data_IF_412562121605
#
_entry.id   IF_412562121605
#
_cell.length_a   1.000
_cell.length_b   1.000
_cell.length_c   1.000
_cell.angle_alpha   90.00
_cell.angle_beta   90.00
_cell.angle_gamma   90.00
#
_symmetry.space_group_name_H-M   'P 1'
#
loop_
_entity.id
_entity.type
_entity.pdbx_description
1 polymer ?
#
# COMPACT_ATOMS: atom_id res chain seq x y z
N UNK A 1 -0.20 -25.53 31.98
CA UNK A 1 -1.16 -25.19 30.40
C UNK A 1 -1.77 -24.18 31.07
N UNK A 2 -1.28 -23.37 30.01
CA UNK A 2 -1.34 -21.54 30.57
C UNK A 2 -3.14 -21.39 30.24
N UNK A 3 -3.67 -20.68 31.41
CA UNK A 3 -5.10 -20.95 31.22
C UNK A 3 -5.43 -20.17 30.19
N UNK A 4 -6.19 -20.67 29.38
CA UNK A 4 -7.22 -19.73 28.47
C UNK A 4 -7.90 -18.99 28.16
N UNK A 5 -7.61 -17.52 28.24
CA UNK A 5 -8.10 -16.40 28.62
C UNK A 5 -9.65 -16.84 27.43
N UNK A 6 -11.24 -16.44 28.08
CA UNK A 6 -11.66 -16.43 26.72
C UNK A 6 -11.71 -14.75 26.07
N UNK A 7 -11.91 -14.25 24.77
CA UNK A 7 -12.08 -13.07 24.70
C UNK A 7 -13.17 -13.11 24.03
N UNK A 8 -14.26 -13.97 23.48
CA UNK A 8 -15.48 -13.61 23.93
C UNK A 8 -16.38 -14.87 23.49
N UNK A 9 -17.41 -14.47 23.21
CA UNK A 9 -18.59 -15.90 22.31
C UNK A 9 -19.39 -15.20 20.78
N UNK A 10 -19.21 -15.89 19.44
CA UNK A 10 -19.39 -15.40 18.87
C UNK A 10 -20.54 -16.44 18.16
N UNK A 11 -21.57 -15.64 17.51
CA UNK A 11 -22.45 -16.37 16.63
C UNK A 11 -23.10 -16.17 15.52
N UNK A 12 -22.76 -17.07 14.83
CA UNK A 12 -23.49 -16.73 12.92
C UNK A 12 -24.59 -16.94 12.77
N UNK A 13 -25.06 -16.33 11.55
CA UNK A 13 -26.55 -16.07 11.04
C UNK A 13 -26.34 -16.06 9.40
N UNK A 14 -27.48 -16.28 8.65
CA UNK A 14 -27.25 -16.78 7.36
C UNK A 14 -27.94 -15.37 6.92
N UNK A 15 -28.94 -14.86 7.98
CA UNK A 15 -29.99 -13.43 7.53
C UNK A 15 -29.86 -12.14 7.50
N UNK A 16 -29.49 -11.24 6.87
CA UNK A 16 -29.46 -9.78 7.16
C UNK A 16 -30.60 -9.33 8.00
N UNK A 17 -31.66 -9.83 8.10
CA UNK A 17 -32.91 -9.28 8.98
C UNK A 17 -32.61 -9.94 10.53
N UNK A 18 -32.27 -11.09 10.34
CA UNK A 18 -32.14 -11.88 11.62
C UNK A 18 -30.62 -11.22 12.74
N UNK A 19 -29.84 -11.10 11.76
CA UNK A 19 -28.76 -10.28 12.39
C UNK A 19 -28.81 -9.29 12.90
N UNK A 20 -29.62 -8.05 12.51
CA UNK A 20 -30.45 -6.63 12.66
C UNK A 20 -31.32 -7.16 14.03
N UNK A 21 -32.61 -7.78 13.78
CA UNK A 21 -32.79 -7.91 14.62
C UNK A 21 -32.57 -8.31 16.17
N UNK A 22 -31.22 -9.31 15.76
CA UNK A 22 -30.53 -9.90 17.16
C UNK A 22 -29.85 -8.55 18.36
N UNK A 23 -29.10 -7.76 16.62
CA UNK A 23 -28.36 -6.81 17.64
C UNK A 23 -29.68 -5.70 18.24
N UNK A 24 -30.49 -5.45 18.03
CA UNK A 24 -31.40 -4.51 18.91
C UNK A 24 -31.56 -5.36 20.10
N UNK A 25 -31.64 -6.83 20.15
CA UNK A 25 -32.15 -7.67 21.60
C UNK A 25 -30.84 -7.29 22.38
N UNK A 26 -29.50 -7.58 21.57
CA UNK A 26 -28.30 -7.63 22.53
C UNK A 26 -28.34 -6.14 23.01
N UNK A 27 -28.37 -5.54 22.51
CA UNK A 27 -28.53 -3.68 22.85
C UNK A 27 -29.46 -3.73 23.96
N UNK A 28 -30.83 -3.83 24.06
CA UNK A 28 -31.70 -4.12 24.64
C UNK A 28 -31.52 -5.10 26.20
N UNK A 29 -30.92 -5.89 26.07
CA UNK A 29 -29.93 -6.84 26.92
C UNK A 29 -28.90 -5.84 27.74
N UNK A 30 -28.64 -4.49 27.19
CA UNK A 30 -27.84 -4.16 27.88
C UNK A 30 -25.93 -4.20 27.49
N UNK A 31 -25.68 -4.72 26.98
CA UNK A 31 -24.41 -5.27 26.59
C UNK A 31 -23.67 -3.78 26.17
N UNK A 32 -22.71 -3.59 26.58
CA UNK A 32 -21.57 -2.57 25.63
C UNK A 32 -20.32 -2.90 25.06
N UNK A 33 -19.90 -4.25 25.45
CA UNK A 33 -18.78 -4.20 24.09
C UNK A 33 -18.95 -5.32 23.58
N UNK A 34 -19.83 -5.39 22.38
CA UNK A 34 -20.22 -6.03 21.70
C UNK A 34 -19.73 -5.38 20.06
N UNK A 35 -19.81 -6.43 19.04
CA UNK A 35 -19.80 -5.82 17.57
C UNK A 35 -20.44 -7.05 16.80
N UNK A 36 -20.38 -6.09 15.79
CA UNK A 36 -21.54 -6.79 14.68
C UNK A 36 -20.58 -6.80 13.38
N UNK A 37 -20.20 -8.17 13.22
CA UNK A 37 -19.09 -8.33 11.96
C UNK A 37 -20.26 -8.71 10.23
N UNK A 38 -20.13 -8.43 9.37
CA UNK A 38 -20.62 -8.36 7.69
C UNK A 38 -19.58 -8.30 6.84
N UNK A 39 -20.13 -9.06 5.97
CA UNK A 39 -19.73 -9.20 4.66
C UNK A 39 -19.56 -7.58 4.04
N UNK A 40 -20.85 -7.04 3.85
CA UNK A 40 -20.80 -5.67 4.04
C UNK A 40 -21.91 -4.91 4.60
N UNK A 41 -21.82 -3.50 3.86
CA UNK A 41 -22.57 -2.23 4.80
C UNK A 41 -24.53 -3.07 4.65
N UNK A 42 -24.98 -3.47 6.06
CA UNK A 42 -26.06 -3.69 6.72
C UNK A 42 -26.61 -1.91 6.69
N UNK A 43 -27.95 -1.14 6.04
CA UNK A 43 -28.81 -0.37 6.00
C UNK A 43 -29.25 -0.25 7.57
N UNK A 44 -29.32 0.53 7.95
CA UNK A 44 -29.53 0.42 9.93
C UNK A 44 -29.12 -0.35 10.99
N UNK A 45 -27.77 -0.46 10.31
CA UNK A 45 -27.45 -1.87 11.69
C UNK A 45 -26.92 -0.70 12.43
N UNK A 46 -25.98 0.76 12.22
CA UNK A 46 -25.65 1.71 13.44
C UNK A 46 -26.77 2.05 14.61
N UNK A 47 -28.01 2.46 13.73
CA UNK A 47 -29.50 2.55 14.53
C UNK A 47 -30.00 1.39 15.35
N UNK A 48 -29.60 -0.04 15.11
CA UNK A 48 -29.75 -1.20 15.90
C UNK A 48 -29.23 -0.90 16.63
N UNK A 49 -27.46 -0.85 16.50
CA UNK A 49 -26.50 -1.30 17.60
C UNK A 49 -26.64 -0.40 18.74
N UNK A 50 -26.91 1.19 18.07
CA UNK A 50 -26.93 2.41 18.33
C UNK A 50 -25.67 3.47 18.92
N UNK A 51 -25.04 2.98 17.47
CA UNK A 51 -23.92 3.38 17.33
C UNK A 51 -23.99 5.26 17.87
N UNK A 52 -22.98 6.31 17.90
CA UNK A 52 -22.82 7.58 17.83
C UNK A 52 -22.40 7.62 16.49
N UNK A 53 -22.53 9.18 15.85
CA UNK A 53 -22.20 9.29 14.97
C UNK A 53 -20.26 9.72 14.81
N UNK A 54 -19.75 9.11 13.11
CA UNK A 54 -18.03 9.26 13.23
C UNK A 54 -17.63 10.38 13.49
N UNK A 55 -16.89 10.47 14.08
CA UNK A 55 -15.90 11.99 14.08
C UNK A 55 -15.27 12.07 13.03
N UNK A 56 -14.72 11.46 12.12
CA UNK A 56 -14.36 11.26 11.22
C UNK A 56 -14.24 12.73 10.12
N UNK A 57 -15.57 13.30 10.05
CA UNK A 57 -15.87 14.53 9.26
C UNK A 57 -15.15 15.88 10.21
N UNK A 58 -15.12 15.72 11.41
CA UNK A 58 -14.81 16.73 12.11
C UNK A 58 -12.99 16.82 11.64
N UNK A 59 -12.44 15.99 12.24
CA UNK A 59 -11.05 15.70 10.97
C UNK A 59 -10.81 16.53 10.00
N UNK A 60 -11.25 15.73 8.98
CA UNK A 60 -11.42 16.38 8.03
C UNK A 60 -11.63 17.74 7.59
N UNK A 61 -12.83 18.44 8.34
CA UNK A 61 -13.09 19.94 8.75
C UNK A 61 -11.71 20.69 8.76
N UNK A 62 -10.73 19.70 9.95
CA UNK A 62 -9.87 20.71 10.76
C UNK A 62 -9.17 20.70 9.42
N UNK A 63 -8.33 19.72 9.59
CA UNK A 63 -7.48 19.77 8.51
C UNK A 63 -7.46 20.63 7.24
N UNK A 64 -9.08 20.24 6.55
CA UNK A 64 -8.95 20.94 5.32
C UNK A 64 -8.63 22.36 5.46
N UNK A 65 -9.35 22.88 6.83
CA UNK A 65 -9.41 24.39 6.74
C UNK A 65 -7.91 24.35 7.21
N UNK A 66 -7.35 24.03 7.78
CA UNK A 66 -5.41 24.28 8.16
C UNK A 66 -4.89 24.15 7.21
N UNK A 67 -5.30 23.45 5.91
CA UNK A 67 -4.64 23.19 4.82
C UNK A 67 -4.66 24.62 3.96
N UNK A 68 -6.18 25.01 3.65
CA UNK A 68 -6.65 25.90 3.32
C UNK A 68 -5.79 27.32 3.63
N UNK A 69 -5.81 27.41 5.12
CA UNK A 69 -4.87 28.61 5.95
C UNK A 69 -3.41 28.62 5.70
N UNK A 70 -2.37 27.50 5.63
CA UNK A 70 -1.41 27.43 5.50
C UNK A 70 -1.07 27.41 3.88
N UNK A 71 -1.87 27.08 3.16
CA UNK A 71 -1.28 27.41 1.33
C UNK A 71 -1.43 28.52 1.10
N UNK A 72 -2.58 29.75 1.72
CA UNK A 72 -2.37 31.06 1.76
C UNK A 72 -1.43 31.83 2.02
N UNK A 73 -1.14 31.32 3.56
CA UNK A 73 -0.33 31.75 4.13
C UNK A 73 1.11 32.05 3.44
N UNK A 74 1.72 30.42 3.53
CA UNK A 74 2.19 30.06 2.91
C UNK A 74 2.74 31.26 1.05
N UNK A 75 1.78 31.08 0.23
CA UNK A 75 2.04 31.51 -0.99
C UNK A 75 1.93 33.62 -1.19
N UNK A 76 1.09 34.06 0.19
CA UNK A 76 1.16 35.38 0.39
C UNK A 76 2.84 35.88 0.90
N UNK A 77 3.20 34.80 1.60
CA UNK A 77 4.85 35.48 2.60
C UNK A 77 5.67 35.00 1.63
N UNK A 78 5.69 34.02 0.71
CA UNK A 78 6.93 33.84 -0.15
C UNK A 78 6.77 35.30 -1.32
N UNK A 79 5.60 35.34 -1.79
CA UNK A 79 5.35 36.21 -2.91
C UNK A 79 5.18 37.20 -2.73
N UNK A 80 4.42 38.27 -1.38
CA UNK A 80 4.46 39.49 -1.15
C UNK A 80 5.40 39.85 -0.14
N UNK A 81 6.23 38.95 0.91
CA UNK A 81 7.30 39.50 1.88
C UNK A 81 8.51 39.25 1.31
N UNK A 82 8.87 37.43 1.52
CA UNK A 82 10.02 37.58 1.35
C UNK A 82 10.82 37.73 -0.24
N UNK A 83 9.97 37.41 -1.11
CA UNK A 83 10.34 37.76 -2.61
C UNK A 83 9.81 38.02 -3.36
N UNK A 84 9.69 39.43 -3.37
CA UNK A 84 7.95 39.93 -4.11
C UNK A 84 8.89 39.96 -5.56
N UNK A 85 8.24 39.70 -6.83
CA UNK A 85 8.58 39.46 -8.01
C UNK A 85 7.70 40.28 -9.21
N UNK A 86 7.69 40.74 -9.90
CA UNK A 86 6.47 41.60 -11.24
C UNK A 86 6.40 40.63 -12.02
N UNK A 87 5.87 39.73 -11.96
CA UNK A 87 5.13 38.90 -13.34
C UNK A 87 4.07 39.06 -13.74
N UNK A 88 4.16 39.87 -15.22
CA UNK A 88 3.14 40.21 -15.85
C UNK A 88 2.95 41.71 -15.91
N UNK A 89 3.36 41.95 -15.11
CA UNK A 89 2.45 43.45 -13.88
C UNK A 89 1.00 43.16 -13.08
N UNK A 90 1.00 41.98 -12.50
CA UNK A 90 -0.11 41.95 -11.63
C UNK A 90 0.18 42.36 -9.64
N UNK A 91 0.08 42.13 -9.46
CA UNK A 91 -0.30 42.77 -7.98
C UNK A 91 0.54 41.37 -7.07
N UNK A 92 0.98 41.80 -6.26
CA UNK A 92 2.18 40.86 -5.12
C UNK A 92 0.88 39.93 -5.10
N UNK A 93 0.14 40.17 -4.62
CA UNK A 93 -1.02 39.29 -3.73
C UNK A 93 -2.20 39.28 -4.93
N UNK A 94 -2.18 38.72 -5.73
CA UNK A 94 -3.11 37.77 -6.83
C UNK A 94 -3.89 37.05 -6.36
N UNK A 95 -4.98 37.54 -5.30
CA UNK A 95 -5.71 36.11 -4.69
C UNK A 95 -6.59 34.85 -5.66
N UNK A 96 -7.13 35.98 -7.02
CA UNK A 96 -7.41 34.71 -7.92
C UNK A 96 -6.52 33.70 -8.40
N UNK A 97 -5.45 33.90 -8.45
CA UNK A 97 -4.39 33.20 -8.95
C UNK A 97 -3.79 31.90 -7.74
N UNK A 98 -3.83 32.26 -6.57
CA UNK A 98 -3.84 31.52 -5.39
C UNK A 98 -4.85 30.41 -5.18
N UNK A 99 -6.25 30.71 -5.46
CA UNK A 99 -7.31 29.62 -5.30
C UNK A 99 -6.98 28.45 -5.69
N UNK A 100 -6.58 28.33 -7.05
CA UNK A 100 -6.15 26.43 -7.37
C UNK A 100 -5.40 26.10 -6.72
N UNK A 101 -3.97 26.76 -6.37
CA UNK A 101 -3.23 25.90 -5.39
C UNK A 101 -3.80 25.73 -4.03
N UNK A 102 -4.70 26.66 -3.05
CA UNK A 102 -5.30 26.42 -2.15
C UNK A 102 -6.19 25.08 -1.78
N UNK A 103 -7.43 25.26 -3.33
CA UNK A 103 -7.75 24.45 -3.29
C UNK A 103 -7.18 22.74 -3.10
N UNK A 104 -6.30 22.68 -4.33
CA UNK A 104 -5.50 21.62 -4.30
C UNK A 104 -4.74 21.02 -3.09
N UNK A 105 -3.97 21.92 -2.38
CA UNK A 105 -3.64 21.96 -1.00
C UNK A 105 -4.64 21.17 -0.07
N UNK A 106 -5.70 21.96 -0.26
CA UNK A 106 -6.86 21.91 0.89
C UNK A 106 -7.48 20.46 1.05
N UNK A 107 -7.54 19.89 -0.47
CA UNK A 107 -8.14 18.33 -0.74
C UNK A 107 -7.04 17.68 -0.21
N UNK A 108 -5.91 17.80 -0.53
CA UNK A 108 -5.11 16.58 -0.31
C UNK A 108 -5.00 16.53 1.26
N UNK A 109 -4.59 17.61 1.83
CA UNK A 109 -4.23 17.74 3.11
C UNK A 109 -5.62 17.05 3.93
N UNK A 110 -6.89 17.43 3.46
CA UNK A 110 -8.08 17.06 4.27
C UNK A 110 -7.99 15.55 4.04
N UNK A 111 -8.29 15.31 2.47
CA UNK A 111 -7.91 13.53 2.36
C UNK A 111 -7.01 12.40 3.07
N UNK A 112 -5.46 12.93 2.84
CA UNK A 112 -4.58 12.54 3.42
C UNK A 112 -4.91 12.12 5.25
N UNK A 113 -5.07 12.89 5.96
CA UNK A 113 -5.19 13.22 7.60
C UNK A 113 -6.75 12.32 7.40
N UNK A 114 -7.65 12.24 6.85
CA UNK A 114 -8.64 11.66 7.01
C UNK A 114 -8.69 10.01 6.93
N UNK A 115 -7.73 9.73 5.65
CA UNK A 115 -7.33 8.41 6.01
C UNK A 115 -6.53 7.86 7.05
N UNK A 116 -5.42 8.75 7.50
CA UNK A 116 -4.67 8.23 8.29
C UNK A 116 -5.26 8.27 9.84
N UNK A 117 -6.54 9.42 9.94
CA UNK A 117 -6.55 8.97 10.97
C UNK A 117 -7.81 7.63 10.97
N UNK A 118 -8.41 7.43 10.14
CA UNK A 118 -9.66 6.27 9.63
C UNK A 118 -8.88 5.31 9.96
N UNK A 119 -7.86 4.70 9.41
CA UNK A 119 -6.70 3.73 9.82
C UNK A 119 -6.12 3.77 11.27
N UNK A 120 -5.33 4.53 11.95
CA UNK A 120 -4.89 5.01 12.92
C UNK A 120 -5.91 4.78 14.18
N UNK A 121 -6.53 5.59 14.35
CA UNK A 121 -7.62 6.14 15.41
C UNK A 121 -8.47 5.58 15.54
N UNK A 122 -8.91 5.21 14.40
CA UNK A 122 -10.64 5.10 14.63
C UNK A 122 -10.61 2.93 14.34
N UNK A 123 -10.04 2.49 13.54
CA UNK A 123 -10.03 1.08 12.93
C UNK A 123 -8.44 0.53 13.58
N UNK A 124 -7.97 1.30 14.20
CA UNK A 124 -6.45 0.95 15.09
C UNK A 124 -6.08 -0.26 13.96
N UNK A 125 -5.89 -0.05 12.32
CA UNK A 125 -5.36 -0.49 11.85
C UNK A 125 -3.91 0.10 11.84
N UNK A 126 -2.32 -1.44 10.97
CA UNK A 126 -2.58 -2.68 11.39
C UNK A 126 -2.74 -3.22 12.95
N UNK A 127 -3.93 -4.28 13.16
CA UNK A 127 -4.21 -4.75 14.06
C UNK A 127 -3.74 -6.56 13.70
N UNK A 128 -2.79 -7.27 13.53
CA UNK A 128 -2.96 -8.01 13.05
C UNK A 128 -3.20 -9.15 14.25
N UNK A 129 -2.87 -8.72 15.40
CA UNK A 129 -2.55 -10.14 16.82
C UNK A 129 -3.96 -10.22 17.24
N UNK A 130 -5.00 -9.76 16.29
CA UNK A 130 -6.48 -9.87 16.62
C UNK A 130 -7.03 -10.91 16.88
N UNK A 131 -7.68 -11.73 17.82
CA UNK A 131 -8.19 -13.05 17.76
C UNK A 131 -8.88 -14.09 17.58
N UNK A 132 -9.85 -12.84 16.32
CA UNK A 132 -10.95 -13.51 15.00
C UNK A 132 -10.39 -13.43 14.04
N UNK A 133 -9.17 -13.01 13.82
CA UNK A 133 -8.97 -13.52 12.28
C UNK A 133 -8.73 -15.01 11.83
N UNK A 134 -7.76 -15.88 12.66
CA UNK A 134 -7.96 -17.11 12.45
C UNK A 134 -9.18 -18.08 12.70
N UNK A 135 -10.03 -17.42 13.26
CA UNK A 135 -11.12 -18.21 13.34
C UNK A 135 -12.22 -18.85 12.12
N UNK A 136 -12.97 -19.94 12.36
CA UNK A 136 -13.83 -20.49 11.35
C UNK A 136 -14.73 -19.29 10.74
N UNK A 137 -15.43 -18.61 11.77
CA UNK A 137 -16.17 -17.31 12.69
C UNK A 137 -16.02 -16.55 11.15
N UNK A 138 -14.71 -15.81 11.44
CA UNK A 138 -14.33 -14.76 10.30
C UNK A 138 -14.28 -14.96 9.03
N UNK A 139 -13.88 -16.15 8.91
CA UNK A 139 -14.06 -16.53 7.13
C UNK A 139 -15.31 -16.87 6.60
N UNK A 140 -16.15 -17.62 7.62
CA UNK A 140 -17.76 -17.38 7.24
C UNK A 140 -18.51 -15.92 6.75
N UNK A 141 -18.09 -14.63 7.75
CA UNK A 141 -18.34 -13.83 7.39
C UNK A 141 -17.64 -12.96 6.87
N UNK A 142 -16.44 -12.83 6.12
CA UNK A 142 -15.76 -12.52 4.95
C UNK A 142 -16.79 -12.62 3.94
N UNK A 143 -17.06 -13.99 3.86
CA UNK A 143 -17.80 -14.68 2.67
C UNK A 143 -19.18 -14.12 2.39
N UNK A 144 -20.08 -14.86 3.26
CA UNK A 144 -21.43 -14.69 3.00
C UNK A 144 -22.12 -14.33 4.58
N UNK A 145 -21.75 -14.84 5.33
CA UNK A 145 -22.32 -15.06 6.74
C UNK A 145 -22.40 -13.81 7.83
N UNK A 146 -23.19 -13.54 8.36
CA UNK A 146 -23.16 -12.05 9.27
C UNK A 146 -22.79 -13.04 11.11
N UNK A 147 -22.26 -12.38 11.24
CA UNK A 147 -21.95 -12.44 13.15
C UNK A 147 -21.89 -11.53 13.84
N UNK A 148 -21.81 -11.96 15.07
CA UNK A 148 -22.38 -11.13 16.48
C UNK A 148 -21.00 -11.88 16.94
N UNK A 149 -20.24 -10.68 17.99
CA UNK A 149 -19.20 -10.97 19.18
C UNK A 149 -19.60 -10.40 20.50
N UNK A 150 -20.08 -11.01 21.46
CA UNK A 150 -19.90 -10.51 22.41
C UNK A 150 -19.05 -10.57 23.64
N UNK A 151 -17.84 -9.28 23.56
CA UNK A 151 -16.64 -9.59 24.48
C UNK A 151 -16.74 -10.03 25.84
N UNK A 152 -15.91 -11.02 26.09
CA UNK A 152 -15.28 -11.20 27.50
C UNK A 152 -15.33 -10.40 28.49
N UNK A 153 -14.66 -8.96 28.28
CA UNK A 153 -14.42 -7.64 28.64
C UNK A 153 -15.38 -6.58 28.84
N UNK A 154 -16.97 -7.24 28.62
CA UNK A 154 -17.79 -6.12 28.82
C UNK A 154 -18.39 -6.83 30.53
N UNK A 155 -18.93 -5.55 31.59
CA UNK A 155 -19.22 -6.19 32.65
C UNK A 155 -20.52 -6.97 32.78
N UNK A 156 -20.90 -6.80 32.30
CA UNK A 156 -22.68 -8.16 31.88
C UNK A 156 -22.04 -9.62 31.39
N UNK A 157 -20.72 -9.62 31.55
CA UNK A 157 -20.70 -11.05 30.29
C UNK A 157 -20.54 -12.07 31.68
N UNK A 158 -21.60 -13.23 31.29
CA UNK A 158 -20.90 -14.74 32.09
C UNK A 158 -21.39 -15.57 30.80
N UNK A 159 -20.39 -16.61 30.61
CA UNK A 159 -20.32 -17.31 29.69
C UNK A 159 -21.22 -17.75 29.12
N UNK A 160 -22.07 -18.59 30.56
CA UNK A 160 -23.59 -19.21 30.40
C UNK A 160 -24.61 -19.24 30.15
N UNK A 161 -24.52 -17.82 30.81
CA UNK A 161 -25.73 -16.99 30.41
C UNK A 161 -25.45 -16.42 28.80
N UNK A 162 -24.25 -15.66 28.64
CA UNK A 162 -24.32 -15.43 27.16
C UNK A 162 -24.18 -16.28 25.98
N UNK A 163 -24.02 -17.55 26.69
CA UNK A 163 -24.00 -19.09 25.03
C UNK A 163 -26.11 -18.82 25.55
N UNK A 164 -26.46 -19.30 26.48
CA UNK A 164 -27.84 -19.70 26.41
C UNK A 164 -28.84 -18.31 25.57
N UNK A 165 -28.11 -16.91 25.60
CA UNK A 165 -29.01 -15.57 24.81
C UNK A 165 -28.84 -15.88 23.64
N UNK A 166 -27.15 -16.02 23.40
CA UNK A 166 -27.28 -16.42 21.74
C UNK A 166 -28.73 -17.59 20.71
N UNK A 167 -27.79 -18.04 22.20
CA UNK A 167 -28.89 -19.83 21.28
C UNK A 167 -30.05 -19.54 21.76
N UNK A 168 -30.67 -18.89 22.27
CA UNK A 168 -31.99 -18.04 22.21
C UNK A 168 -32.35 -17.47 21.18
N UNK A 169 -31.70 -17.23 19.85
CA UNK A 169 -31.52 -16.28 18.65
C UNK A 169 -31.68 -17.33 17.44
N UNK A 170 -31.54 -18.08 17.40
CA UNK A 170 -31.63 -19.52 16.64
C UNK A 170 -30.21 -19.31 15.47
N UNK A 171 -28.88 -19.52 15.92
CA UNK A 171 -27.71 -19.26 15.50
C UNK A 171 -27.73 -20.06 14.69
N UNK A 172 -26.97 -20.16 13.19
CA UNK A 172 -26.11 -21.02 12.62
C UNK A 172 -25.20 -22.05 12.95
N UNK A 173 -24.20 -21.48 14.24
CA UNK A 173 -23.12 -21.35 14.78
C UNK A 173 -22.84 -20.53 16.05
N UNK A 174 -22.29 -21.29 16.94
CA UNK A 174 -21.76 -20.40 18.43
C UNK A 174 -20.26 -20.84 18.26
N UNK A 175 -19.45 -20.22 18.69
CA UNK A 175 -18.49 -21.04 18.86
C UNK A 175 -17.66 -20.00 19.95
N UNK A 176 -17.03 -19.96 21.29
CA UNK A 176 -16.22 -19.95 21.92
C UNK A 176 -14.71 -19.66 22.17
N UNK A 177 -14.32 -17.95 21.56
CA UNK A 177 -12.84 -17.49 21.06
C UNK A 177 -12.34 -17.41 22.19
N UNK A 178 -11.13 -17.62 22.22
CA UNK A 178 -10.00 -17.56 23.34
C UNK A 178 -8.89 -16.43 22.77
N UNK A 179 -8.50 -15.69 24.16
CA UNK A 179 -7.14 -15.06 23.42
C UNK A 179 -5.68 -16.01 22.74
N UNK A 180 -5.27 -15.36 22.12
CA UNK A 180 -4.30 -16.01 21.36
C UNK A 180 -2.83 -15.77 22.61
N UNK A 181 -2.07 -16.76 22.31
CA UNK A 181 -0.64 -16.64 23.22
C UNK A 181 -0.12 -15.46 22.49
N UNK A 182 0.62 -14.39 22.85
CA UNK A 182 1.34 -13.68 22.40
C UNK A 182 2.75 -14.20 22.00
N UNK A 183 3.15 -14.63 20.91
CA UNK A 183 4.51 -14.79 19.88
C UNK A 183 5.50 -13.61 20.20
N UNK A 184 6.00 -13.35 21.12
CA UNK A 184 7.04 -11.89 21.50
C UNK A 184 8.17 -12.57 20.13
N UNK A 185 8.36 -11.81 18.81
CA UNK A 185 9.74 -11.81 18.29
C UNK A 185 10.70 -10.57 18.58
N UNK A 186 12.30 -10.76 18.83
CA UNK A 186 12.83 -9.87 19.43
C UNK A 186 13.01 -8.86 18.23
N UNK A 187 12.99 -7.45 18.32
CA UNK A 187 13.24 -7.15 16.64
C UNK A 187 15.00 -7.46 16.42
N UNK A 188 16.21 -7.63 17.00
CA UNK A 188 17.08 -7.67 16.74
C UNK A 188 17.47 -9.72 16.61
N UNK A 189 16.24 -10.11 16.35
CA UNK A 189 16.88 -11.98 15.89
C UNK A 189 17.88 -12.06 14.71
N UNK A 190 19.33 -12.58 14.83
CA UNK A 190 20.11 -12.65 14.57
C UNK A 190 19.93 -12.99 13.32
N UNK A 191 18.87 -13.93 12.66
CA UNK A 191 18.86 -14.53 11.15
C UNK A 191 17.99 -13.32 10.46
N UNK A 192 17.06 -12.18 10.91
CA UNK A 192 17.06 -11.10 10.29
C UNK A 192 18.15 -10.00 9.95
N UNK A 193 18.97 -9.77 11.43
CA UNK A 193 19.99 -8.87 11.02
C UNK A 193 20.87 -9.87 10.47
N UNK A 194 21.31 -10.91 10.03
CA UNK A 194 21.97 -11.56 8.74
C UNK A 194 21.46 -11.64 7.42
N UNK A 195 20.21 -11.68 7.03
CA UNK A 195 19.62 -11.00 6.25
C UNK A 195 19.13 -9.62 5.53
N UNK A 196 19.30 -9.16 6.91
CA UNK A 196 19.61 -7.40 6.04
C UNK A 196 21.28 -7.21 5.89
N UNK A 197 21.91 -7.61 6.17
CA UNK A 197 23.50 -7.31 6.05
C UNK A 197 23.89 -8.20 5.03
N UNK A 198 23.12 -9.50 4.54
CA UNK A 198 23.59 -9.68 3.19
C UNK A 198 22.73 -9.14 1.80
N UNK A 199 21.80 -8.95 2.62
CA UNK A 199 20.99 -7.95 1.28
C UNK A 199 21.52 -6.42 1.16
N UNK A 200 22.48 -5.82 2.19
CA UNK A 200 23.10 -4.39 2.12
C UNK A 200 24.74 -5.36 1.34
N UNK A 201 25.47 -6.34 1.23
CA UNK A 201 26.50 -6.93 0.72
C UNK A 201 26.17 -6.54 -0.72
N UNK A 202 25.00 -7.56 -1.10
CA UNK A 202 24.73 -7.90 -2.34
C UNK A 202 24.29 -6.76 -3.06
N UNK A 203 23.40 -5.99 -2.24
CA UNK A 203 23.01 -4.57 -3.66
C UNK A 203 24.83 -3.75 -3.66
N UNK A 204 25.47 -3.48 -2.83
CA UNK A 204 26.83 -2.63 -2.62
C UNK A 204 27.70 -3.30 -3.70
N UNK A 205 28.25 -4.85 -3.60
CA UNK A 205 28.48 -5.48 -4.46
C UNK A 205 28.08 -5.33 -6.02
N UNK A 206 26.62 -5.62 -6.15
CA UNK A 206 25.68 -5.32 -7.67
C UNK A 206 26.05 -4.10 -7.76
N UNK A 207 25.94 -3.14 -7.41
CA UNK A 207 26.18 -1.73 -7.45
C UNK A 207 27.71 -0.98 -7.80
N UNK A 208 28.54 -1.74 -7.16
CA UNK A 208 30.06 -1.75 -7.60
C UNK A 208 30.61 -2.41 -8.33
N UNK A 209 29.81 -3.60 -8.78
CA UNK A 209 30.07 -4.37 -10.62
C UNK A 209 29.79 -3.61 -11.44
N UNK A 210 28.11 -3.08 -11.19
CA UNK A 210 27.50 -2.34 -12.05
C UNK A 210 28.46 -1.09 -12.53
N UNK A 211 28.73 -0.94 -12.00
CA UNK A 211 29.21 1.46 -12.06
C UNK A 211 30.66 0.99 -12.46
N UNK A 212 31.41 0.12 -12.30
CA UNK A 212 32.87 -0.45 -12.34
C UNK A 212 33.31 -0.87 -13.02
N UNK A 213 32.53 -2.08 -13.42
CA UNK A 213 32.72 -2.80 -14.88
C UNK A 213 31.85 -3.01 -15.34
N UNK A 214 30.65 -3.52 -15.63
CA UNK A 214 29.96 -3.82 -16.71
C UNK A 214 29.57 -2.78 -17.63
N UNK A 215 29.76 -0.80 -17.35
CA UNK A 215 29.47 -0.09 -17.96
C UNK A 215 30.80 0.38 -18.63
N UNK A 216 31.85 -0.48 -18.30
CA UNK A 216 33.70 -0.07 -18.89
C UNK A 216 33.93 -1.56 -19.35
N UNK A 217 32.66 -2.38 -19.82
CA UNK A 217 32.91 -3.46 -20.91
C UNK A 217 32.20 -3.25 -21.74
N UNK A 218 32.83 -2.59 -23.05
CA UNK A 218 32.90 -2.59 -24.36
C UNK A 218 32.03 -3.80 -25.01
N UNK A 219 30.90 -3.68 -25.09
CA UNK A 219 29.90 -4.40 -26.04
C UNK A 219 30.13 -4.40 -27.09
N UNK A 220 29.99 -5.94 -28.12
CA UNK A 220 30.38 -5.90 -29.30
C UNK A 220 31.44 -5.30 -30.69
N UNK A 221 32.75 -5.59 -29.33
CA UNK A 221 34.11 -5.49 -30.11
C UNK A 221 34.42 -5.55 -31.44
N UNK A 222 33.57 -7.51 -31.75
CA UNK A 222 33.50 -8.14 -33.30
C UNK A 222 33.63 -7.02 -34.44
N UNK A 223 32.49 -6.51 -34.17
CA UNK A 223 32.47 -5.25 -35.50
C UNK A 223 33.35 -4.68 -35.81
N UNK A 224 33.86 -4.01 -34.53
CA UNK A 224 34.93 -2.93 -34.42
C UNK A 224 36.41 -3.09 -34.82
N UNK A 225 36.51 -4.49 -34.21
CA UNK A 225 38.02 -5.76 -34.20
C UNK A 225 37.52 -6.43 -35.53
N UNK A 226 37.62 -5.83 -36.71
CA UNK A 226 37.28 -7.35 -37.87
C UNK A 226 38.82 -7.47 -38.53
N UNK A 227 39.16 -8.71 -38.55
CA UNK A 227 40.28 -8.73 -39.13
C UNK A 227 40.51 -8.30 -41.08
N UNK A 228 41.05 -7.77 -41.18
CA UNK A 228 41.03 -7.25 -42.53
C UNK A 228 42.53 -7.31 -42.82
N UNK A 229 42.51 -7.89 -44.25
CA UNK A 229 44.43 -8.08 -44.97
C UNK A 229 44.32 -6.19 -45.08
N UNK A 230 45.58 -6.06 -44.66
CA UNK A 230 46.30 -4.63 -45.40
C UNK A 230 46.58 -4.78 -46.94
N UNK A 231 46.93 -3.82 -47.62
CA UNK A 231 47.40 -4.24 -49.15
C UNK A 231 48.59 -4.45 -49.70
N UNK A 232 49.41 -4.63 -49.14
CA UNK A 232 50.81 -5.29 -48.18
C UNK A 232 50.87 -6.33 -47.59
N UNK A 233 49.94 -6.83 -46.94
CA UNK A 233 50.04 -8.54 -45.94
C UNK A 233 49.86 -9.22 -47.02
N UNK A 234 50.96 -10.54 -46.59
CA UNK A 234 50.83 -11.79 -47.61
C UNK A 234 49.21 -12.61 -46.98
N UNK A 235 48.36 -13.29 -48.28
CA UNK A 235 47.67 -14.34 -47.91
C UNK A 235 47.66 -15.47 -48.06
N UNK A 236 47.17 -16.22 -47.68
CA UNK A 236 47.50 -17.92 -47.49
C UNK A 236 46.17 -18.36 -48.42
N UNK A 237 45.29 -17.10 -48.40
CA UNK A 237 43.43 -17.91 -48.98
C UNK A 237 44.09 -17.69 -50.50
N UNK A 238 44.69 -17.05 -50.93
CA UNK A 238 44.93 -16.90 -52.54
C UNK A 238 46.35 -17.54 -53.05
N UNK A 239 46.35 -18.46 -54.53
CA UNK A 239 47.69 -18.84 -54.50
C UNK A 239 48.46 -18.03 -55.39
N UNK A 240 48.86 -16.95 -55.58
CA UNK A 240 49.72 -15.54 -55.49
C UNK A 240 50.14 -15.31 -54.46
N UNK A 241 49.21 -15.62 -53.11
CA UNK A 241 49.75 -14.68 -51.49
C UNK A 241 49.88 -13.27 -51.27
N UNK A 242 48.83 -12.93 -52.27
CA UNK A 242 48.56 -11.54 -52.59
C UNK A 242 46.95 -11.17 -51.64
N UNK A 243 47.00 -10.45 -50.92
CA UNK A 243 45.64 -9.95 -50.14
C UNK A 243 44.72 -9.29 -51.14
N UNK A 244 45.31 -8.24 -51.62
CA UNK A 244 44.53 -7.25 -52.71
C UNK A 244 44.79 -7.95 -53.78
N UNK A 245 43.07 -7.91 -54.55
CA UNK A 245 42.82 -8.39 -55.83
C UNK A 245 43.13 -7.44 -56.50
N UNK A 246 43.72 -7.78 -57.87
CA UNK A 246 43.35 -7.15 -59.11
C UNK A 246 41.85 -7.14 -59.96
N UNK A 247 41.38 -6.04 -60.06
CA UNK A 247 39.68 -5.92 -60.76
C UNK A 247 39.72 -6.91 -62.04
N UNK A 248 38.80 -7.78 -61.88
CA UNK A 248 38.42 -8.65 -62.84
C UNK A 248 38.57 -7.55 -64.17
N UNK A 249 38.62 -8.42 -65.52
CA UNK A 249 38.83 -7.43 -66.75
C UNK A 249 37.36 -7.47 -66.89
N UNK A 250 36.85 -6.14 -67.59
CA UNK A 250 35.67 -5.85 -68.15
C UNK A 250 34.95 -5.68 -67.08
N UNK A 251 35.19 -5.53 -66.09
CA UNK A 251 34.45 -4.70 -64.61
C UNK A 251 34.56 -3.46 -64.03
N UNK A 252 34.16 -2.76 -63.74
CA UNK A 252 33.83 -1.24 -63.83
C UNK A 252 33.57 -1.02 -62.31
N UNK A 253 34.34 -0.34 -61.02
CA UNK A 253 34.16 -0.21 -59.79
C UNK A 253 32.58 0.22 -59.56
N UNK A 254 31.77 0.25 -58.41
CA UNK A 254 30.62 0.27 -58.64
C UNK A 254 30.62 2.17 -57.97
N UNK A 255 30.13 2.92 -58.89
CA UNK A 255 30.07 4.42 -58.54
C UNK A 255 31.27 4.85 -59.64
N UNK A 256 32.25 4.09 -60.43
CA UNK A 256 32.79 4.81 -61.61
C UNK A 256 32.09 5.52 -62.64
N UNK A 257 31.71 6.85 -63.03
CA UNK A 257 31.70 7.53 -64.08
C UNK A 257 32.85 7.56 -65.21
N UNK A 258 32.44 6.77 -66.36
CA UNK A 258 33.55 7.24 -67.31
C UNK A 258 32.97 8.18 -68.07
N UNK A 259 33.54 9.59 -68.11
CA UNK A 259 33.83 10.73 -68.38
C UNK A 259 32.27 11.65 -68.11
N UNK A 260 32.52 12.85 -67.76
CA UNK A 260 31.45 13.55 -67.39
C UNK A 260 30.46 13.89 -68.23
#
# INVERSE_FOLDING_TARGET
>A
MAEKRIYGITALFNDPDKITSTAKKVKEAGFTKWDVHSPYPLHGMEKAMGLKPSMLGVVTLIFGLSGAALALFFMWWTMSVDYPMVIGGKPFFALPAFIPVTFEVTVILATVSTVVAMFALFFQLPRNEFPLHDTDYMKKVSCDHFGILIEADDPKFNEASTLSLLKDFDPLHTEIVYHRDKETYPIFEPKFLAFLVSVAIVVSLGTYFTLNKLMFLDPFNWMMEQDRITPQSRTELFADERGMRVPVEGTVAKGFIPYP
#
